data_IF_266123379640
#
_entry.id   IF_266123379640
#
_cell.length_a   1.000
_cell.length_b   1.000
_cell.length_c   1.000
_cell.angle_alpha   90.00
_cell.angle_beta   90.00
_cell.angle_gamma   90.00
#
_symmetry.space_group_name_H-M   'P 1'
#
loop_
_entity.id
_entity.type
_entity.pdbx_description
1 polymer ?
#
# COMPACT_ATOMS: atom_id res chain seq x y z
N UNK A 1 10.02 -27.69 -27.24
CA UNK A 1 9.98 -26.49 -26.63
C UNK A 1 8.72 -26.32 -26.69
N UNK A 2 8.06 -26.67 -25.57
CA UNK A 2 6.17 -26.54 -25.33
C UNK A 2 6.03 -25.24 -25.73
N UNK A 3 4.91 -25.23 -26.12
CA UNK A 3 3.98 -24.03 -27.36
C UNK A 3 3.62 -23.50 -26.02
N UNK A 4 4.47 -22.82 -25.01
CA UNK A 4 3.78 -21.72 -23.79
C UNK A 4 3.16 -20.81 -24.63
N UNK A 5 2.41 -20.76 -24.58
CA UNK A 5 1.18 -19.58 -25.07
C UNK A 5 1.60 -18.08 -24.63
N UNK A 6 1.34 -17.29 -25.92
CA UNK A 6 1.43 -15.76 -25.60
C UNK A 6 1.35 -15.09 -23.90
N UNK A 7 0.21 -15.67 -23.69
CA UNK A 7 -0.99 -15.26 -22.26
C UNK A 7 0.63 -15.87 -21.30
N UNK A 8 0.98 -16.94 -21.39
CA UNK A 8 1.67 -17.36 -20.20
C UNK A 8 3.03 -16.82 -20.22
N UNK A 9 3.87 -16.43 -21.33
CA UNK A 9 4.86 -15.67 -21.23
C UNK A 9 5.07 -14.13 -20.90
N UNK A 10 3.88 -13.90 -21.39
CA UNK A 10 3.14 -12.16 -20.77
C UNK A 10 3.15 -12.28 -19.32
N UNK A 11 2.60 -13.03 -18.43
CA UNK A 11 2.46 -13.32 -17.00
C UNK A 11 3.74 -13.87 -16.72
N UNK A 12 4.39 -14.38 -17.14
CA UNK A 12 5.67 -14.80 -16.46
C UNK A 12 6.74 -13.21 -16.42
N UNK A 13 6.47 -12.82 -17.20
CA UNK A 13 7.67 -11.90 -18.32
C UNK A 13 7.48 -10.35 -17.68
N UNK A 14 5.97 -10.15 -16.69
CA UNK A 14 5.32 -8.88 -16.77
C UNK A 14 6.20 -8.04 -15.77
N UNK A 15 6.56 -8.41 -14.86
CA UNK A 15 7.78 -7.60 -13.75
C UNK A 15 8.31 -8.70 -13.30
N UNK A 16 9.94 -8.95 -13.49
CA UNK A 16 11.31 -9.40 -12.67
C UNK A 16 11.24 -9.14 -11.97
N UNK A 17 11.32 -9.97 -10.87
CA UNK A 17 12.37 -9.59 -9.44
C UNK A 17 13.28 -11.08 -8.90
N UNK A 18 14.33 -10.06 -8.23
CA UNK A 18 15.19 -10.44 -7.86
C UNK A 18 14.49 -11.60 -6.31
N UNK A 19 14.77 -12.47 -5.49
CA UNK A 19 14.88 -13.40 -3.89
C UNK A 19 14.83 -12.78 -3.09
N UNK A 20 16.29 -11.51 -3.41
CA UNK A 20 16.71 -10.52 -2.30
C UNK A 20 15.43 -9.35 -2.55
N UNK A 21 14.96 -8.63 -3.48
CA UNK A 21 14.24 -7.96 -3.88
C UNK A 21 12.77 -8.24 -3.06
N UNK A 22 12.24 -9.06 -2.75
CA UNK A 22 11.14 -10.04 -2.60
C UNK A 22 11.41 -9.86 -1.24
N UNK A 23 12.71 -10.53 -0.16
CA UNK A 23 12.66 -10.44 0.72
C UNK A 23 12.85 -9.31 1.54
N UNK A 24 13.32 -7.91 0.90
CA UNK A 24 13.37 -6.94 1.36
C UNK A 24 11.76 -6.23 1.15
N UNK A 25 11.47 -6.75 0.29
CA UNK A 25 9.77 -5.89 0.56
C UNK A 25 8.91 -6.52 1.71
N UNK A 26 9.07 -7.95 1.86
CA UNK A 26 8.40 -8.69 3.05
C UNK A 26 8.70 -8.45 4.28
N UNK A 27 9.74 -7.95 4.36
CA UNK A 27 10.33 -7.17 5.75
C UNK A 27 9.57 -5.67 6.15
N UNK A 28 10.15 -5.03 4.60
CA UNK A 28 9.12 -3.85 4.78
C UNK A 28 7.67 -3.94 4.87
N UNK A 29 7.05 -4.56 4.44
CA UNK A 29 5.56 -4.95 4.25
C UNK A 29 5.25 -5.16 5.75
N UNK A 30 5.70 -6.10 6.39
CA UNK A 30 5.40 -6.95 7.65
C UNK A 30 5.43 -5.49 8.25
N UNK A 31 6.78 -4.73 8.47
CA UNK A 31 6.96 -3.62 9.46
C UNK A 31 6.12 -2.27 9.42
N UNK A 32 5.91 -2.39 8.03
CA UNK A 32 4.90 -1.45 8.02
C UNK A 32 2.85 -1.40 8.11
N UNK A 33 2.70 -3.16 8.17
CA UNK A 33 1.68 -3.48 8.53
C UNK A 33 1.81 -3.42 10.71
N UNK A 34 3.21 -3.59 10.89
CA UNK A 34 2.67 -3.98 12.15
C UNK A 34 2.90 -2.73 12.83
N UNK A 35 3.28 -1.31 12.47
CA UNK A 35 3.18 -0.07 13.11
C UNK A 35 2.43 0.69 13.01
N UNK A 36 1.30 0.41 11.45
CA UNK A 36 0.79 1.69 10.62
C UNK A 36 -0.87 1.27 10.22
N UNK A 37 -0.78 0.06 10.29
CA UNK A 37 -1.68 -0.76 9.11
C UNK A 37 -2.23 -2.13 10.16
N UNK A 38 -2.44 -1.78 11.36
CA UNK A 38 -2.85 -3.02 12.26
C UNK A 38 -4.59 -2.66 12.77
N UNK A 39 -5.79 -3.47 12.28
CA UNK A 39 -7.25 -3.13 11.72
C UNK A 39 -7.34 -2.57 13.64
N UNK A 40 -8.00 -1.68 13.02
CA UNK A 40 -8.54 -0.99 14.82
C UNK A 40 -7.56 -0.14 15.89
N UNK A 41 -6.40 -0.36 15.24
CA UNK A 41 -5.14 0.11 16.15
C UNK A 41 -5.03 -0.75 17.38
N UNK A 42 -5.49 -1.96 17.22
CA UNK A 42 -4.84 -3.35 18.27
C UNK A 42 -5.95 -3.71 18.84
N UNK A 43 -6.19 -4.67 19.74
CA UNK A 43 -7.26 -5.32 20.58
C UNK A 43 -8.31 -4.75 21.06
N UNK A 44 -8.09 -3.97 21.63
CA UNK A 44 -9.06 -3.13 22.59
C UNK A 44 -10.27 -2.65 21.48
N UNK A 45 -9.85 -1.98 20.85
CA UNK A 45 -10.89 -1.36 19.45
C UNK A 45 -11.85 -2.26 19.63
N UNK A 46 -11.84 -3.82 19.44
CA UNK A 46 -13.03 -4.68 19.02
C UNK A 46 -13.40 -5.26 20.40
N UNK A 47 -13.38 -4.15 21.67
CA UNK A 47 -14.00 -4.58 22.99
C UNK A 47 -15.51 -3.49 22.55
N UNK A 48 -15.25 -2.34 21.88
CA UNK A 48 -16.66 -1.80 21.71
C UNK A 48 -17.36 -2.51 20.53
N UNK A 49 -16.95 -2.94 19.54
CA UNK A 49 -17.76 -3.28 18.85
C UNK A 49 -18.74 -5.27 18.84
N UNK A 50 -18.00 -6.10 20.09
CA UNK A 50 -18.23 -7.02 20.53
C UNK A 50 -19.50 -6.28 21.36
N UNK A 51 -19.83 -5.25 21.74
CA UNK A 51 -20.93 -5.00 22.72
C UNK A 51 -21.76 -4.23 21.98
N UNK A 52 -21.84 -4.12 20.30
CA UNK A 52 -22.70 -2.97 19.67
C UNK A 52 -24.12 -4.55 19.62
N UNK A 53 -25.52 -3.97 19.79
CA UNK A 53 -26.74 -4.32 19.57
C UNK A 53 -26.83 -4.93 18.09
N UNK A 54 -27.06 -6.41 17.54
CA UNK A 54 -27.56 -6.95 16.90
C UNK A 54 -28.02 -6.46 15.91
N UNK A 55 -28.81 -4.98 15.89
CA UNK A 55 -29.66 -4.40 14.63
C UNK A 55 -28.15 -3.48 14.09
N UNK A 56 -27.03 -3.18 14.99
CA UNK A 56 -26.00 -2.27 14.24
C UNK A 56 -25.19 -3.10 13.32
N UNK A 57 -25.34 -4.65 13.53
CA UNK A 57 -24.52 -6.02 12.52
C UNK A 57 -25.15 -5.60 11.03
N UNK A 58 -24.90 -4.43 9.78
CA UNK A 58 -24.82 -5.12 8.65
C UNK A 58 -23.83 -5.47 8.00
N UNK A 59 -23.94 -6.24 7.71
CA UNK A 59 -22.48 -6.85 6.53
C UNK A 59 -22.81 -6.61 5.13
N UNK A 60 -21.83 -6.18 4.47
CA UNK A 60 -22.23 -6.11 3.48
C UNK A 60 -21.59 -7.69 2.45
N UNK A 61 -22.23 -7.72 1.39
CA UNK A 61 -22.30 -8.97 0.66
C UNK A 61 -20.78 -9.92 0.71
N UNK A 62 -21.10 -10.65 1.48
CA UNK A 62 -20.09 -11.98 1.66
C UNK A 62 -20.23 -12.82 3.07
N UNK A 63 -18.55 -13.27 3.35
CA UNK A 63 -18.85 -14.33 4.33
C UNK A 63 -19.02 -14.02 5.53
N UNK A 64 -18.91 -12.53 5.98
CA UNK A 64 -19.55 -11.87 6.96
C UNK A 64 -21.22 -11.67 7.02
N UNK A 65 -21.91 -12.01 6.10
CA UNK A 65 -23.22 -12.75 5.99
C UNK A 65 -23.93 -13.51 6.67
N UNK A 66 -23.12 -14.65 6.95
CA UNK A 66 -22.96 -16.02 7.91
C UNK A 66 -23.57 -15.86 9.30
N UNK A 67 -23.25 -14.57 9.86
CA UNK A 67 -22.95 -13.84 11.33
C UNK A 67 -24.63 -12.93 10.97
N UNK A 68 -25.65 -13.41 12.32
CA UNK A 68 -26.18 -12.90 12.58
C UNK A 68 -26.06 -11.58 13.57
N UNK A 69 -24.90 -11.44 14.29
CA UNK A 69 -24.16 -10.47 14.67
C UNK A 69 -23.10 -10.17 15.33
N UNK A 70 -22.27 -9.16 15.81
CA UNK A 70 -20.98 -9.19 16.26
C UNK A 70 -20.38 -10.46 17.23
N UNK A 71 -18.92 -10.78 17.00
CA UNK A 71 -18.44 -11.65 17.45
C UNK A 71 -18.25 -11.32 18.95
N UNK A 72 -18.80 -12.42 20.07
CA UNK A 72 -18.18 -12.35 21.47
C UNK A 72 -16.58 -11.80 21.69
N UNK A 73 -15.88 -10.99 22.33
CA UNK A 73 -14.50 -10.21 22.28
C UNK A 73 -13.57 -10.88 22.31
N UNK A 74 -13.93 -12.56 22.71
CA UNK A 74 -13.01 -13.75 22.69
C UNK A 74 -12.24 -14.15 21.00
N UNK A 75 -13.22 -13.72 20.28
CA UNK A 75 -13.08 -14.28 19.34
C UNK A 75 -12.37 -13.07 18.57
N UNK A 76 -12.72 -11.83 18.67
CA UNK A 76 -11.66 -10.64 17.84
C UNK A 76 -10.45 -10.95 18.48
N UNK A 77 -10.09 -11.22 20.12
CA UNK A 77 -8.58 -11.45 20.56
C UNK A 77 -8.30 -12.61 19.66
N UNK A 78 -8.50 -13.49 19.94
CA UNK A 78 -8.33 -14.85 19.06
C UNK A 78 -7.41 -14.43 17.72
N UNK A 79 -8.70 -13.83 16.67
CA UNK A 79 -8.18 -13.66 15.19
C UNK A 79 -7.26 -12.24 15.38
N UNK A 80 -7.05 -11.55 16.43
CA UNK A 80 -5.98 -10.64 16.45
C UNK A 80 -4.41 -11.06 16.85
N UNK A 81 -4.79 -12.11 17.88
CA UNK A 81 -3.50 -12.63 18.30
C UNK A 81 -3.00 -13.73 16.85
N UNK A 82 -4.12 -14.36 16.49
CA UNK A 82 -2.89 -15.05 15.01
C UNK A 82 -2.72 -14.21 14.18
N UNK A 83 -3.13 -12.76 13.75
CA UNK A 83 -2.50 -12.26 12.93
C UNK A 83 -1.01 -11.52 14.16
N UNK A 84 -1.09 -10.91 14.67
CA UNK A 84 0.07 -10.83 15.31
C UNK A 84 1.73 -11.66 15.19
N UNK A 85 0.89 -12.79 15.44
CA UNK A 85 2.06 -14.21 15.58
C UNK A 85 2.12 -14.23 14.37
N UNK A 86 1.71 -14.45 12.89
CA UNK A 86 1.32 -14.39 11.74
C UNK A 86 2.30 -13.35 10.92
N UNK A 87 2.13 -12.43 11.24
CA UNK A 87 3.18 -10.78 10.89
C UNK A 87 4.45 -11.20 11.73
N UNK A 88 4.83 -11.33 12.39
CA UNK A 88 5.98 -11.79 13.08
C UNK A 88 6.96 -12.55 12.51
N UNK A 89 6.32 -14.26 12.42
CA UNK A 89 6.33 -14.84 11.59
C UNK A 89 6.83 -14.64 10.23
N UNK A 90 6.18 -13.71 9.55
CA UNK A 90 6.00 -13.50 8.37
C UNK A 90 7.39 -12.92 8.18
N UNK A 91 7.75 -11.52 8.63
CA UNK A 91 9.00 -10.73 9.35
C UNK A 91 9.92 -11.65 8.95
N UNK A 92 9.99 -12.65 10.44
CA UNK A 92 11.69 -13.40 10.70
C UNK A 92 11.41 -14.39 9.14
N UNK A 93 10.34 -14.40 8.25
CA UNK A 93 10.38 -15.69 7.52
C UNK A 93 10.34 -16.99 7.62
N UNK A 94 9.68 -17.02 8.61
CA UNK A 94 9.26 -18.39 9.34
C UNK A 94 7.84 -18.91 8.44
N UNK A 95 7.63 -20.17 7.70
CA UNK A 95 6.70 -20.55 7.35
C UNK A 95 6.52 -19.52 6.55
N UNK A 96 6.56 -19.02 5.48
CA UNK A 96 6.66 -17.69 5.38
C UNK A 96 4.95 -17.77 4.65
N UNK A 97 4.93 -18.57 3.33
CA UNK A 97 3.37 -18.70 2.59
C UNK A 97 2.44 -18.97 3.56
N UNK A 98 2.84 -19.55 4.87
CA UNK A 98 1.47 -19.99 5.79
C UNK A 98 1.61 -18.07 6.90
N UNK A 99 2.45 -17.97 6.83
CA UNK A 99 1.99 -17.01 7.90
C UNK A 99 1.66 -15.58 6.64
N UNK A 100 2.17 -15.50 6.03
CA UNK A 100 1.28 -14.34 5.04
C UNK A 100 -0.18 -15.04 4.37
N UNK A 101 -0.33 -15.81 4.36
CA UNK A 101 -1.76 -16.36 4.16
C UNK A 101 -2.42 -16.10 5.59
N UNK A 102 -2.18 -16.36 6.34
CA UNK A 102 -2.76 -15.94 8.04
C UNK A 102 -2.70 -14.47 7.91
N UNK A 103 -2.05 -13.80 7.84
CA UNK A 103 -1.49 -12.53 8.01
C UNK A 103 -2.98 -11.62 7.33
N UNK A 104 -2.72 -12.10 6.39
CA UNK A 104 -4.12 -11.18 4.93
C UNK A 104 -5.50 -12.01 5.43
N UNK A 105 -5.77 -13.17 5.64
CA UNK A 105 -7.18 -13.95 6.15
C UNK A 105 -7.45 -12.90 7.23
N UNK A 106 -6.61 -13.35 8.51
CA UNK A 106 -6.58 -12.32 9.85
C UNK A 106 -7.35 -10.97 9.59
N UNK A 107 -6.35 -10.12 8.23
CA UNK A 107 -6.72 -9.26 8.02
C UNK A 107 -8.46 -8.50 7.83
N UNK A 108 -8.18 -9.38 6.85
CA UNK A 108 -9.43 -9.36 6.15
C UNK A 108 -10.72 -9.72 6.75
N UNK A 109 -10.19 -10.90 7.84
CA UNK A 109 -12.09 -10.83 8.23
C UNK A 109 -12.14 -10.06 9.81
N UNK A 110 -11.01 -9.40 10.13
CA UNK A 110 -11.05 -8.09 10.99
C UNK A 110 -11.34 -7.27 10.60
N UNK A 111 -11.24 -6.54 9.40
CA UNK A 111 -12.05 -5.30 8.55
C UNK A 111 -12.90 -5.62 7.79
N UNK A 112 -13.80 -6.82 7.80
CA UNK A 112 -14.84 -7.71 7.16
C UNK A 112 -15.89 -7.29 8.62
N UNK A 113 -15.56 -7.62 9.35
CA UNK A 113 -16.22 -7.04 11.23
C UNK A 113 -16.14 -5.65 11.51
N UNK A 114 -15.60 -4.89 11.18
CA UNK A 114 -15.33 -3.68 11.29
C UNK A 114 -16.51 -2.65 10.34
N UNK A 115 -16.82 -3.66 9.16
CA UNK A 115 -17.18 -2.67 8.35
C UNK A 115 -18.94 -3.01 8.18
N UNK A 116 -18.77 -4.31 8.62
CA UNK A 116 -20.17 -4.52 9.01
C UNK A 116 -21.25 -3.79 9.68
N UNK A 117 -20.24 -2.62 10.54
CA UNK A 117 -20.61 -1.02 11.05
C UNK A 117 -21.79 -0.12 9.99
N UNK A 118 -21.31 -0.72 8.69
CA UNK A 118 -22.10 -0.09 7.37
C UNK A 118 -21.11 1.51 6.63
N UNK A 119 -19.96 1.41 7.51
CA UNK A 119 -19.00 2.26 6.82
C UNK A 119 -17.44 1.27 5.76
N UNK A 120 -17.76 0.93 4.89
CA UNK A 120 -16.62 0.44 4.13
C UNK A 120 -15.86 1.37 3.81
N UNK A 121 -14.57 0.70 3.88
CA UNK A 121 -13.26 1.52 3.41
C UNK A 121 -12.62 0.87 2.77
N UNK A 122 -11.91 2.05 1.71
CA UNK A 122 -10.68 1.19 0.33
C UNK A 122 -9.47 0.38 1.29
N UNK A 123 -9.33 -0.27 2.19
CA UNK A 123 -8.51 -0.99 2.95
C UNK A 123 -8.31 -2.86 2.45
N UNK A 124 -8.68 -3.09 1.56
CA UNK A 124 -8.87 -4.71 1.06
C UNK A 124 -7.51 -4.73 0.65
N UNK A 125 -6.96 -3.98 -0.20
CA UNK A 125 -5.24 -4.18 -0.25
C UNK A 125 -4.23 -4.57 0.71
N UNK A 126 -4.76 -4.33 2.19
CA UNK A 126 -3.45 -4.46 3.49
C UNK A 126 -3.94 -6.12 3.68
N UNK A 127 -4.95 -6.73 3.55
CA UNK A 127 -4.89 -8.15 3.36
C UNK A 127 -4.33 -8.87 2.22
N UNK A 128 -4.59 -8.15 0.94
CA UNK A 128 -4.34 -8.98 -0.64
C UNK A 128 -3.15 -9.15 -0.33
N UNK A 129 -2.24 -8.06 -0.17
CA UNK A 129 -0.84 -7.88 -0.10
C UNK A 129 -0.31 -9.08 0.32
N UNK A 130 0.21 -9.59 1.67
CA UNK A 130 0.19 -10.77 2.12
C UNK A 130 0.29 -11.80 1.46
N UNK A 131 -1.40 -12.29 0.74
CA UNK A 131 -2.30 -13.36 1.15
C UNK A 131 -1.63 -13.39 -0.87
N UNK A 132 -1.50 -12.82 -1.54
CA UNK A 132 -1.15 -13.06 -2.51
C UNK A 132 0.40 -13.25 -3.03
N UNK A 133 1.01 -12.37 -2.17
CA UNK A 133 2.35 -12.62 -2.00
C UNK A 133 3.02 -13.94 -1.76
N UNK A 134 2.19 -14.35 -0.60
CA UNK A 134 2.45 -15.48 0.07
C UNK A 134 2.90 -16.70 -1.45
N UNK A 135 1.98 -16.18 -2.90
CA UNK A 135 2.93 -17.40 -3.34
C UNK A 135 3.69 -16.35 -4.67
N UNK A 136 4.36 -15.42 -4.47
CA UNK A 136 5.68 -15.03 -4.79
C UNK A 136 6.71 -15.81 -4.53
N UNK A 137 7.24 -16.35 -3.55
CA UNK A 137 8.47 -16.92 -2.64
C UNK A 137 8.85 -16.00 -1.91
N UNK A 138 8.13 -14.90 -1.81
CA UNK A 138 9.33 -13.68 -0.85
C UNK A 138 9.85 -13.96 0.48
N UNK A 139 9.98 -15.41 0.39
CA UNK A 139 10.64 -16.19 1.90
C UNK A 139 11.77 -17.10 1.35
N UNK A 140 12.33 -16.55 -0.45
CA UNK A 140 13.17 -16.88 -0.40
C UNK A 140 14.73 -16.55 -0.35
N UNK A 141 14.68 -15.61 0.25
CA UNK A 141 15.85 -15.18 1.03
C UNK A 141 15.72 -13.64 2.02
N UNK A 142 17.19 -13.89 2.90
CA UNK A 142 16.14 -13.18 4.04
C UNK A 142 15.84 -13.39 4.80
N UNK A 143 15.62 -15.21 5.58
CA UNK A 143 14.18 -15.50 5.81
C UNK A 143 14.53 -17.42 6.73
N UNK A 144 13.89 -17.41 7.54
CA UNK A 144 14.60 -18.59 8.82
C UNK A 144 14.12 -19.60 7.39
N UNK A 145 12.94 -19.86 6.83
CA UNK A 145 12.99 -20.41 5.81
C UNK A 145 14.02 -20.85 4.20
N UNK A 146 14.59 -19.34 4.06
CA UNK A 146 15.70 -19.63 3.09
C UNK A 146 16.79 -20.42 3.76
N UNK A 147 17.39 -20.20 5.02
CA UNK A 147 18.39 -21.11 6.19
C UNK A 147 18.12 -22.44 5.63
N UNK A 148 17.07 -22.85 5.49
CA UNK A 148 16.29 -24.46 5.33
C UNK A 148 16.27 -25.49 4.67
N UNK A 149 16.55 -24.49 2.92
CA UNK A 149 16.36 -24.85 1.77
C UNK A 149 17.17 -24.94 0.96
N UNK A 150 16.99 -25.76 0.37
CA UNK A 150 18.13 -25.58 -1.11
C UNK A 150 18.19 -24.55 -1.85
N UNK A 151 19.17 -24.01 -2.59
CA UNK A 151 19.14 -22.64 -3.36
C UNK A 151 18.09 -22.85 -4.11
N UNK A 152 17.75 -24.29 -5.39
CA UNK A 152 17.51 -24.20 -6.67
C UNK A 152 15.76 -24.12 -6.10
N UNK A 153 15.08 -24.01 -4.90
CA UNK A 153 13.96 -23.81 -4.50
C UNK A 153 13.24 -22.25 -4.76
N UNK A 154 14.36 -21.33 -4.86
CA UNK A 154 14.46 -19.74 -4.73
C UNK A 154 13.92 -18.74 -5.57
N UNK A 155 13.55 -19.53 -6.82
CA UNK A 155 12.82 -18.75 -7.94
C UNK A 155 11.94 -17.86 -7.88
N UNK A 156 11.98 -16.77 -7.43
CA UNK A 156 10.22 -15.99 -7.86
C UNK A 156 9.66 -15.86 -8.48
N UNK A 157 8.74 -15.97 -8.09
CA UNK A 157 6.98 -15.90 -9.29
C UNK A 157 6.25 -14.74 -8.96
N UNK A 158 6.47 -14.24 -10.47
CA UNK A 158 5.77 -12.78 -10.92
C UNK A 158 4.55 -12.38 -11.09
N UNK A 159 3.78 -13.35 -11.04
CA UNK A 159 2.22 -13.98 -11.40
C UNK A 159 1.44 -13.35 -10.60
N UNK A 160 2.04 -13.30 -8.99
CA UNK A 160 1.37 -12.30 -7.88
C UNK A 160 1.37 -10.71 -7.92
N UNK A 161 2.42 -10.66 -8.54
CA UNK A 161 2.56 -9.25 -8.43
C UNK A 161 1.61 -8.59 -9.45
N UNK A 162 1.37 -9.37 -10.81
CA UNK A 162 0.29 -9.16 -11.78
C UNK A 162 -0.67 -9.24 -11.47
N UNK A 163 -1.17 -9.89 -10.55
CA UNK A 163 -2.76 -10.32 -9.94
C UNK A 163 -2.72 -9.11 -9.19
N UNK A 164 -2.01 -8.53 -8.18
CA UNK A 164 -2.16 -7.09 -7.23
C UNK A 164 -2.46 -5.94 -8.06
N UNK A 165 -1.39 -5.80 -9.05
CA UNK A 165 -1.44 -4.67 -10.21
C UNK A 165 -2.85 -4.49 -10.68
N UNK A 166 -3.81 -5.95 -11.29
CA UNK A 166 -4.89 -5.98 -11.81
C UNK A 166 -6.24 -6.01 -10.70
N UNK A 167 -5.94 -5.82 -9.24
CA UNK A 167 -6.63 -5.49 -8.05
C UNK A 167 -6.65 -3.88 -8.28
N UNK A 168 -5.52 -3.41 -8.07
CA UNK A 168 -5.02 -2.16 -7.71
C UNK A 168 -5.99 -1.52 -9.14
N UNK A 169 -5.87 -1.70 -10.28
CA UNK A 169 -6.74 -1.35 -11.45
C UNK A 169 -7.93 -1.53 -11.78
N UNK A 170 -8.50 -2.40 -10.80
CA UNK A 170 -9.31 -2.80 -10.67
C UNK A 170 -10.41 -2.01 -10.26
N UNK A 171 -9.73 -1.67 -8.72
CA UNK A 171 -10.40 -1.04 -7.77
C UNK A 171 -9.98 0.75 -7.98
N UNK A 172 -9.28 1.22 -8.68
CA UNK A 172 -9.24 2.23 -9.37
C UNK A 172 -10.58 2.47 -10.38
N UNK A 173 -10.62 1.83 -11.34
CA UNK A 173 -11.78 1.61 -11.79
C UNK A 173 -13.00 1.56 -11.30
N UNK A 174 -13.42 0.76 -10.12
CA UNK A 174 -14.21 1.01 -9.66
C UNK A 174 -14.90 2.20 -8.41
N UNK A 175 -13.83 3.03 -8.74
CA UNK A 175 -13.45 4.31 -7.90
C UNK A 175 -14.24 5.35 -8.84
N UNK A 176 -13.74 5.04 -10.34
CA UNK A 176 -13.77 6.15 -11.22
C UNK A 176 -15.24 6.35 -12.23
N UNK A 177 -15.73 4.52 -12.25
CA UNK A 177 -16.82 3.69 -12.28
C UNK A 177 -18.35 4.44 -12.55
N UNK A 178 -18.64 4.80 -10.91
CA UNK A 178 -19.52 5.50 -10.26
C UNK A 178 -19.43 6.77 -10.09
N UNK A 179 -18.21 7.70 -10.75
CA UNK A 179 -18.42 8.96 -10.77
C UNK A 179 -18.69 9.31 -12.53
N UNK A 180 -18.55 8.46 -13.41
CA UNK A 180 -18.95 8.53 -14.70
C UNK A 180 -20.47 8.45 -14.76
N UNK A 181 -21.50 7.18 -14.01
CA UNK A 181 -22.44 7.36 -13.86
C UNK A 181 -23.25 8.78 -12.98
N UNK A 182 -22.73 8.90 -12.14
CA UNK A 182 -23.22 10.09 -10.92
C UNK A 182 -22.86 12.03 -11.76
N UNK A 183 -22.44 12.17 -13.21
CA UNK A 183 -22.91 13.20 -13.90
C UNK A 183 -21.32 14.01 -13.13
N UNK A 184 -20.11 13.17 -13.53
CA UNK A 184 -19.10 14.25 -13.24
C UNK A 184 -18.67 14.62 -14.51
N UNK A 185 -18.84 14.09 -15.46
CA UNK A 185 -18.08 14.97 -16.94
C UNK A 185 -19.10 15.96 -17.34
N UNK A 186 -20.20 16.31 -16.81
CA UNK A 186 -20.98 17.51 -16.52
C UNK A 186 -20.70 18.82 -16.21
N UNK A 187 -20.53 19.77 -17.18
CA UNK A 187 -19.59 20.85 -16.35
C UNK A 187 -20.32 22.03 -16.07
N UNK A 188 -21.55 21.73 -16.00
CA UNK A 188 -22.09 22.40 -14.91
C UNK A 188 -21.80 21.82 -13.30
N UNK A 189 -21.44 21.08 -12.86
CA UNK A 189 -21.32 20.45 -11.61
C UNK A 189 -20.29 20.83 -10.65
N UNK A 190 -19.21 21.13 -11.60
CA UNK A 190 -17.78 21.15 -10.39
C UNK A 190 -17.73 19.73 -9.63
N UNK A 191 -17.87 18.74 -10.06
CA UNK A 191 -18.11 17.97 -9.05
C UNK A 191 -16.77 17.72 -7.54
N UNK A 192 -15.76 18.36 -8.10
CA UNK A 192 -14.98 17.80 -6.79
C UNK A 192 -14.52 19.06 -6.55
N UNK A 193 -14.90 20.17 -6.64
CA UNK A 193 -15.15 21.46 -6.15
C UNK A 193 -16.47 21.10 -4.70
N UNK A 194 -17.46 20.71 -5.49
CA UNK A 194 -18.42 20.51 -4.33
C UNK A 194 -18.11 18.99 -3.38
N UNK A 195 -17.37 18.05 -3.67
CA UNK A 195 -16.88 17.70 -2.78
C UNK A 195 -15.74 17.76 -1.60
N UNK A 196 -14.91 19.10 -2.39
CA UNK A 196 -14.15 19.95 -1.29
C UNK A 196 -15.03 20.08 -0.23
N UNK A 197 -16.65 21.13 -0.88
CA UNK A 197 -17.06 22.07 0.09
C UNK A 197 -17.62 20.86 1.16
N UNK A 198 -18.55 19.86 0.24
CA UNK A 198 -18.52 18.68 1.82
C UNK A 198 -17.79 18.14 2.70
N UNK A 199 -16.53 18.02 2.36
CA UNK A 199 -15.57 17.48 3.17
C UNK A 199 -15.10 18.91 4.42
N UNK A 200 -15.07 20.30 3.76
CA UNK A 200 -14.84 21.44 3.98
C UNK A 200 -15.80 21.40 5.35
N UNK A 201 -17.13 21.86 4.84
CA UNK A 201 -18.16 22.27 5.49
C UNK A 201 -19.11 21.46 6.47
N UNK A 202 -19.08 20.59 5.97
CA UNK A 202 -20.11 18.95 6.20
C UNK A 202 -19.47 17.83 7.36
N UNK A 203 -18.20 17.72 6.70
CA UNK A 203 -17.12 16.92 7.63
C UNK A 203 -16.22 17.71 8.68
N UNK A 204 -15.86 18.91 8.51
CA UNK A 204 -15.35 19.98 8.97
C UNK A 204 -13.81 19.60 9.33
N UNK A 205 -13.37 19.29 7.68
CA UNK A 205 -11.82 18.90 7.58
C UNK A 205 -11.32 20.23 6.70
N UNK A 206 -10.63 21.11 7.46
CA UNK A 206 -10.28 22.12 7.60
C UNK A 206 -8.79 22.47 8.00
N UNK A 207 -8.26 21.46 7.50
CA UNK A 207 -6.48 21.50 8.00
C UNK A 207 -5.73 21.69 6.51
N UNK A 208 -4.46 21.47 6.21
CA UNK A 208 -3.63 21.20 5.69
C UNK A 208 -3.83 22.86 4.77
N UNK A 209 -4.62 22.12 3.35
CA UNK A 209 -4.54 23.34 2.42
C UNK A 209 -6.02 23.46 1.84
N UNK A 210 -7.27 23.08 2.86
CA UNK A 210 -8.42 22.81 2.61
C UNK A 210 -9.12 24.05 2.44
N UNK A 211 -8.98 24.97 3.26
CA UNK A 211 -9.13 26.58 3.35
C UNK A 211 -8.87 27.35 2.25
N UNK A 212 -7.45 27.17 1.76
CA UNK A 212 -7.14 27.78 0.60
C UNK A 212 -7.69 27.35 -0.57
N UNK A 213 -8.04 26.12 -0.79
CA UNK A 213 -8.76 25.57 -2.00
C UNK A 213 -10.26 26.22 -1.93
N UNK A 214 -10.83 26.35 -0.98
CA UNK A 214 -12.08 26.22 -0.68
C UNK A 214 -12.73 28.15 -1.23
N UNK A 215 -11.34 29.19 -1.39
CA UNK A 215 -11.39 30.37 -1.30
C UNK A 215 -11.24 30.49 -3.18
N UNK A 216 -10.89 29.10 -3.82
CA UNK A 216 -10.10 29.28 -5.43
C UNK A 216 -11.34 29.28 -6.24
N UNK A 217 -11.86 30.28 -6.63
CA UNK A 217 -12.75 30.07 -7.46
C UNK A 217 -12.60 30.21 -8.99
N UNK A 218 -12.29 28.82 -9.35
CA UNK A 218 -11.80 28.88 -10.73
C UNK A 218 -12.48 27.90 -11.29
N UNK A 219 -13.77 27.85 -12.65
CA UNK A 219 -14.57 26.39 -12.98
C UNK A 219 -13.19 25.83 -13.81
N UNK A 220 -12.71 26.17 -14.72
CA UNK A 220 -11.79 25.38 -15.54
C UNK A 220 -10.79 24.86 -14.92
N UNK A 221 -10.21 25.21 -13.59
CA UNK A 221 -9.52 24.22 -12.76
C UNK A 221 -10.18 23.29 -12.65
N UNK A 222 -11.22 23.66 -11.76
CA UNK A 222 -12.52 22.18 -11.25
C UNK A 222 -12.47 21.33 -11.99
N UNK A 223 -13.18 21.82 -13.40
CA UNK A 223 -13.95 20.91 -14.06
C UNK A 223 -11.96 19.95 -14.97
N UNK A 224 -10.91 20.54 -14.98
CA UNK A 224 -10.10 19.99 -15.79
C UNK A 224 -10.17 18.99 -14.22
N UNK A 225 -9.97 19.04 -13.07
CA UNK A 225 -9.32 18.00 -11.78
C UNK A 225 -10.76 16.94 -12.14
N UNK A 226 -11.94 17.35 -12.31
CA UNK A 226 -13.33 16.01 -12.53
C UNK A 226 -12.58 15.17 -13.76
N UNK A 227 -12.72 15.53 -14.76
CA UNK A 227 -11.94 15.29 -15.84
C UNK A 227 -10.63 14.33 -15.98
N UNK A 228 -9.78 14.97 -15.27
CA UNK A 228 -8.45 14.18 -14.71
C UNK A 228 -8.31 13.18 -13.82
N UNK A 229 -9.55 13.45 -12.86
CA UNK A 229 -9.41 11.80 -11.88
C UNK A 229 -10.41 10.99 -12.60
N UNK A 230 -11.15 11.34 -13.44
CA UNK A 230 -11.80 10.07 -14.31
C UNK A 230 -10.63 9.43 -15.15
N UNK A 231 -9.95 10.20 -16.02
CA UNK A 231 -8.97 9.73 -16.66
C UNK A 231 -7.59 8.87 -15.74
N UNK A 232 -7.62 9.40 -15.23
CA UNK A 232 -6.68 8.42 -14.12
C UNK A 232 -7.02 6.84 -13.52
N UNK A 233 -7.99 7.16 -12.99
CA UNK A 233 -9.23 6.20 -12.46
C UNK A 233 -9.17 5.07 -13.43
N UNK A 234 -9.46 5.38 -14.75
CA UNK A 234 -10.26 4.76 -15.58
C UNK A 234 -8.83 4.15 -16.33
N UNK A 235 -7.66 4.76 -16.28
CA UNK A 235 -6.89 4.99 -17.35
C UNK A 235 -5.88 3.44 -16.53
N UNK A 236 -6.36 3.26 -15.10
CA UNK A 236 -5.31 2.22 -14.97
C UNK A 236 -5.69 0.60 -14.96
N UNK A 237 -6.79 0.70 -15.56
CA UNK A 237 -7.20 -0.64 -16.56
C UNK A 237 -6.30 -0.76 -17.51
N UNK A 238 -6.11 -0.04 -18.28
CA UNK A 238 -5.02 0.55 -19.38
C UNK A 238 -3.90 -0.44 -19.29
N UNK A 239 -3.01 0.54 -18.02
CA UNK A 239 -1.79 0.75 -17.57
C UNK A 239 -1.44 -0.47 -17.04
N UNK A 240 -2.32 -1.58 -16.95
CA UNK A 240 -1.67 -2.77 -16.31
C UNK A 240 -0.73 -3.55 -17.68
N UNK A 241 -1.12 -3.32 -18.89
CA UNK A 241 -1.09 -4.27 -20.54
C UNK A 241 0.85 -3.88 -20.26
N UNK A 242 1.13 -2.74 -19.58
CA UNK A 242 3.09 -2.82 -19.49
C UNK A 242 3.17 -2.32 -18.23
N UNK A 243 4.25 -2.79 -17.52
CA UNK A 243 4.95 -2.53 -16.16
C UNK A 243 5.06 -1.22 -16.33
N UNK A 244 5.44 -0.25 -17.46
CA UNK A 244 5.88 0.82 -17.16
C UNK A 244 4.78 1.89 -17.36
N UNK A 245 3.64 1.86 -17.76
CA UNK A 245 2.57 2.58 -18.04
C UNK A 245 2.11 2.24 -16.58
N UNK A 246 1.74 1.55 -15.94
CA UNK A 246 1.58 0.76 -14.74
C UNK A 246 2.48 1.71 -13.74
N UNK A 247 3.39 1.41 -13.81
CA UNK A 247 4.43 2.22 -12.79
C UNK A 247 4.37 3.80 -13.22
N UNK A 248 3.83 4.20 -14.29
CA UNK A 248 3.39 5.83 -14.16
C UNK A 248 2.41 6.42 -13.46
N UNK A 249 1.49 5.48 -13.76
CA UNK A 249 0.08 5.38 -12.92
C UNK A 249 0.28 5.70 -11.75
N UNK A 250 1.05 4.59 -11.24
CA UNK A 250 1.65 4.48 -9.77
C UNK A 250 1.84 5.78 -9.24
N UNK A 251 3.15 6.77 -9.60
CA UNK A 251 3.47 7.97 -10.03
C UNK A 251 2.34 8.89 -9.66
N UNK A 252 1.29 8.92 -10.66
CA UNK A 252 0.17 10.07 -10.46
C UNK A 252 -0.33 9.17 -9.23
N UNK A 253 -1.12 8.45 -8.84
CA UNK A 253 -1.59 7.44 -7.85
C UNK A 253 -1.04 8.18 -6.39
N UNK A 254 0.18 8.43 -6.37
CA UNK A 254 1.09 9.14 -5.14
C UNK A 254 0.88 10.62 -5.47
N UNK A 255 0.62 11.16 -6.44
CA UNK A 255 0.56 12.76 -6.31
C UNK A 255 -0.72 13.05 -5.96
N UNK A 256 -1.84 12.12 -6.55
CA UNK A 256 -3.51 11.86 -6.45
C UNK A 256 -3.67 12.08 -4.93
N UNK A 257 -2.98 10.66 -4.53
CA UNK A 257 -3.54 10.98 -2.79
C UNK A 257 -2.83 12.31 -2.13
N UNK A 258 -1.87 12.63 -2.49
CA UNK A 258 -1.18 13.43 -1.75
C UNK A 258 -2.64 15.08 -1.88
N UNK A 259 -2.56 14.91 -3.07
CA UNK A 259 -3.43 16.22 -3.43
C UNK A 259 -4.66 16.08 -2.81
N UNK A 260 -5.12 14.43 -2.23
CA UNK A 260 -6.44 15.02 -1.54
C UNK A 260 -6.65 14.78 -0.05
N UNK A 261 -5.12 14.18 0.60
CA UNK A 261 -4.73 14.22 1.77
C UNK A 261 -4.66 16.42 1.88
N UNK A 262 -4.03 16.91 1.39
CA UNK A 262 -3.69 18.44 1.36
C UNK A 262 -5.24 18.72 0.93
N UNK A 263 -5.77 18.75 0.29
CA UNK A 263 -6.96 19.53 -0.22
C UNK A 263 -8.38 19.53 0.42
N UNK A 264 -8.94 17.57 0.33
CA UNK A 264 -9.72 17.34 1.02
C UNK A 264 -9.59 16.41 2.37
N UNK A 265 -7.97 16.94 3.22
CA UNK A 265 -7.81 16.09 4.46
C UNK A 265 -8.54 14.29 4.68
N UNK A 266 -8.17 14.00 3.53
CA UNK A 266 -8.64 12.41 3.18
C UNK A 266 -6.88 12.05 2.93
N UNK A 267 -6.69 10.91 3.71
CA UNK A 267 -5.57 10.19 3.84
C UNK A 267 -5.52 8.60 3.12
N UNK A 268 -5.07 7.72 2.08
CA UNK A 268 -5.60 6.63 1.77
C UNK A 268 -3.82 5.88 1.75
N UNK A 269 -3.70 5.64 3.03
CA UNK A 269 -1.89 5.16 3.26
C UNK A 269 -1.90 3.33 3.42
N UNK A 270 -2.86 3.00 3.33
CA UNK A 270 -2.91 1.95 2.91
C UNK A 270 -2.45 1.32 1.65
N UNK A 271 -2.74 2.45 0.86
CA UNK A 271 -2.72 2.11 -0.49
C UNK A 271 -1.33 2.09 -0.94
N UNK A 272 -0.32 2.57 -0.10
CA UNK A 272 0.68 3.04 -0.20
C UNK A 272 1.85 1.56 -0.07
N UNK A 273 0.81 0.51 0.63
CA UNK A 273 1.97 -0.53 0.73
C UNK A 273 1.92 -1.08 -0.29
N UNK A 274 0.82 -1.13 -1.28
CA UNK A 274 0.17 -2.12 -2.36
C UNK A 274 1.40 -1.53 -3.87
N UNK A 275 1.60 -0.23 -3.48
CA UNK A 275 1.77 0.65 -4.32
C UNK A 275 3.60 0.62 -4.17
N UNK A 276 4.01 -0.09 -2.92
CA UNK A 276 5.50 -0.02 -2.68
C UNK A 276 5.66 -1.66 -3.32
N UNK A 277 5.00 -2.09 -3.15
CA UNK A 277 5.59 -3.75 -4.23
C UNK A 277 6.15 -3.41 -5.28
N UNK A 278 5.61 -2.10 -6.52
CA UNK A 278 6.31 -2.13 -7.51
C UNK A 278 7.62 -0.73 -7.39
N UNK A 279 8.02 -0.86 -6.35
CA UNK A 279 9.38 0.08 -6.19
C UNK A 279 10.21 -1.13 -6.78
N UNK A 280 11.94 -0.54 -7.57
CA UNK A 280 13.00 -1.35 -7.74
C UNK A 280 14.09 -1.96 -6.35
N UNK A 281 13.09 -2.92 -5.74
CA UNK A 281 13.34 -3.62 -4.76
C UNK A 281 15.03 -4.33 -5.06
N UNK A 282 15.49 -4.49 -6.18
CA UNK A 282 16.84 -5.20 -6.28
C UNK A 282 17.77 -4.13 -6.15
N UNK A 283 17.38 -2.60 -6.88
CA UNK A 283 18.30 -1.45 -6.57
C UNK A 283 18.51 -1.14 -5.46
N UNK A 284 17.60 -0.90 -4.53
CA UNK A 284 17.31 -0.89 -2.91
C UNK A 284 18.21 -1.66 -2.47
N UNK A 285 17.90 -2.67 -2.62
CA UNK A 285 18.75 -3.93 -1.81
C UNK A 285 20.41 -3.65 -2.29
N UNK A 286 20.81 -3.48 -3.52
CA UNK A 286 22.23 -3.20 -4.30
C UNK A 286 22.77 -1.61 -3.33
N UNK A 287 22.18 -0.81 -3.27
CA UNK A 287 22.65 0.21 -2.98
C UNK A 287 22.78 0.22 -1.55
N UNK A 288 21.74 -0.70 -0.68
CA UNK A 288 22.04 -0.77 0.93
C UNK A 288 23.42 -1.44 1.22
N UNK A 289 23.44 -2.96 0.45
CA UNK A 289 24.79 -3.34 0.59
C UNK A 289 25.92 -2.64 -0.05
N UNK A 290 25.91 -1.87 -0.82
CA UNK A 290 27.04 -0.78 -1.57
C UNK A 290 26.87 -0.22 -0.05
N UNK A 291 26.22 0.68 0.60
CA UNK A 291 26.41 1.48 2.39
C UNK A 291 27.24 0.72 3.01
N UNK A 292 26.78 -0.36 3.52
CA UNK A 292 26.85 -1.20 4.41
C UNK A 292 28.70 -1.68 4.37
N UNK A 293 28.72 -2.47 2.45
CA UNK A 293 30.01 -2.94 2.43
C UNK A 293 31.00 -1.38 2.78
N UNK A 294 30.57 -0.13 1.86
CA UNK A 294 31.71 0.83 2.64
C UNK A 294 31.62 1.40 4.30
N UNK A 295 30.50 1.41 4.89
CA UNK A 295 30.52 1.31 6.33
C UNK A 295 31.32 0.69 6.67
N UNK A 296 31.59 -0.73 6.29
CA UNK A 296 32.46 -1.70 7.70
C UNK A 296 33.50 -2.61 6.66
N UNK A 297 34.00 -2.04 5.51
CA UNK A 297 34.60 -2.92 4.81
C UNK A 297 34.76 -4.34 4.52
N UNK A 298 33.36 -5.05 4.89
CA UNK A 298 33.34 -6.37 4.70
C UNK A 298 32.81 -6.82 3.29
N UNK A 299 33.17 -7.98 3.03
CA UNK A 299 32.90 -8.55 1.88
C UNK A 299 31.89 -10.38 2.06
N UNK A 300 31.32 -10.89 1.33
CA UNK A 300 30.90 -12.33 1.06
C UNK A 300 29.39 -11.74 1.44
N UNK A 301 28.99 -13.28 1.42
CA UNK A 301 27.31 -13.75 1.70
C UNK A 301 26.96 -13.16 3.52
N UNK A 302 27.80 -13.27 4.26
CA UNK A 302 27.56 -13.19 5.76
C UNK A 302 27.18 -11.63 5.42
N UNK A 303 28.12 -10.53 4.74
CA UNK A 303 27.87 -9.04 4.52
C UNK A 303 26.39 -8.33 3.94
N UNK A 304 26.08 -9.48 3.14
CA UNK A 304 24.62 -9.07 2.35
C UNK A 304 23.44 -9.23 3.45
N UNK A 305 23.42 -10.52 4.50
CA UNK A 305 22.55 -10.73 5.50
C UNK A 305 22.58 -9.76 6.76
N UNK A 306 23.76 -9.16 6.94
CA UNK A 306 23.89 -8.10 7.78
C UNK A 306 23.63 -6.95 7.29
N UNK A 307 23.72 -6.47 6.09
CA UNK A 307 22.91 -5.13 5.25
C UNK A 307 21.41 -5.45 5.62
N UNK A 308 21.10 -6.63 5.43
CA UNK A 308 19.26 -6.35 5.74
C UNK A 308 18.97 -6.53 6.56
N UNK A 309 19.85 -6.73 7.87
CA UNK A 309 19.46 -6.73 9.34
C UNK A 309 19.84 -5.50 9.72
N UNK A 310 20.58 -4.69 9.55
CA UNK A 310 20.88 -2.97 9.43
C UNK A 310 20.10 -2.90 9.38
N UNK A 311 19.38 -2.35 7.74
CA UNK A 311 18.42 -1.92 7.19
C UNK A 311 17.01 -2.04 7.79
N UNK A 312 16.59 -3.15 8.35
CA UNK A 312 15.75 -3.91 9.00
C UNK A 312 15.39 -2.91 10.42
N UNK A 313 16.50 -3.20 11.05
CA UNK A 313 16.54 -2.03 12.51
C UNK A 313 16.69 -0.76 12.01
N UNK A 314 17.35 -0.04 11.32
CA UNK A 314 16.62 1.19 11.07
C UNK A 314 15.35 1.52 10.78
N UNK A 315 14.40 0.63 10.12
CA UNK A 315 13.19 0.78 9.24
C UNK A 315 12.47 0.81 11.07
N UNK A 316 12.71 0.02 11.64
CA UNK A 316 11.96 -0.44 13.13
C UNK A 316 12.22 0.98 14.05
N UNK A 317 13.42 1.29 14.13
CA UNK A 317 13.40 2.33 14.65
C UNK A 317 13.10 3.78 14.20
N UNK A 318 13.26 4.08 12.43
CA UNK A 318 12.43 5.13 12.33
C UNK A 318 11.00 4.98 12.33
N UNK A 319 10.47 3.86 12.08
CA UNK A 319 9.20 3.59 12.20
C UNK A 319 8.60 3.77 13.62
N UNK A 320 9.46 3.43 14.85
CA UNK A 320 9.19 3.51 15.83
C UNK A 320 8.58 4.97 16.20
N UNK A 321 9.85 5.89 15.73
CA UNK A 321 9.50 7.13 16.31
C UNK A 321 8.36 8.36 15.78
N UNK A 322 8.21 7.72 14.09
CA UNK A 322 7.16 8.01 13.66
C UNK A 322 6.14 7.97 14.51
N UNK A 323 5.52 6.81 14.69
CA UNK A 323 4.76 6.17 15.24
C UNK A 323 4.31 6.76 17.10
N UNK A 324 5.49 6.87 17.57
CA UNK A 324 5.14 7.24 19.19
C UNK A 324 5.04 9.16 18.76
N UNK A 325 5.86 10.03 17.83
CA UNK A 325 5.07 11.08 17.60
C UNK A 325 3.95 11.36 16.98
N UNK A 326 3.14 10.16 16.19
CA UNK A 326 1.89 10.25 15.87
C UNK A 326 1.19 10.11 17.28
N UNK A 327 1.63 9.31 18.24
CA UNK A 327 0.48 8.89 19.39
C UNK A 327 0.52 10.34 20.31
N UNK A 328 1.47 10.66 20.19
CA UNK A 328 1.87 12.18 20.90
C UNK A 328 0.68 13.32 20.82
N UNK A 329 0.87 13.20 18.94
CA UNK A 329 -0.84 14.13 18.60
C UNK A 329 -0.19 15.66 18.47
N UNK A 330 0.94 15.73 18.32
CA UNK A 330 1.44 17.20 18.13
C UNK A 330 1.76 18.16 16.98
N UNK A 331 1.14 17.45 16.21
CA UNK A 331 0.57 18.51 15.20
C UNK A 331 -0.64 19.07 14.25
N UNK A 332 -1.56 17.93 14.79
CA UNK A 332 -2.61 17.74 14.25
C UNK A 332 -3.68 17.37 15.14
N UNK A 333 -4.19 18.05 16.05
CA UNK A 333 -4.67 17.65 17.50
C UNK A 333 -6.21 18.06 17.22
N UNK A 334 -6.91 18.27 16.48
CA UNK A 334 -8.34 18.52 15.87
C UNK A 334 -8.35 18.20 14.47
N UNK A 335 -6.97 17.36 13.64
CA UNK A 335 -7.13 16.95 12.62
C UNK A 335 -8.24 15.06 12.57
N UNK A 336 -9.07 14.96 11.57
CA UNK A 336 -8.95 13.15 11.55
C UNK A 336 -7.38 12.73 10.75
N UNK A 337 -6.54 13.54 10.24
CA UNK A 337 -5.11 12.82 9.54
C UNK A 337 -4.28 12.76 11.25
N UNK A 338 -3.62 11.47 10.57
CA UNK A 338 -2.50 11.24 11.84
C UNK A 338 -1.44 11.42 10.89
N UNK A 339 -0.41 11.96 11.47
CA UNK A 339 1.04 12.59 11.42
C UNK A 339 1.84 11.64 10.50
N UNK A 340 1.48 10.51 10.82
CA UNK A 340 2.42 9.29 10.20
C UNK A 340 1.73 9.26 8.81
N UNK A 341 0.61 9.76 8.70
CA UNK A 341 0.03 9.30 7.37
C UNK A 341 0.76 11.07 6.17
N UNK A 342 0.17 11.84 7.20
CA UNK A 342 1.36 13.03 6.43
C UNK A 342 2.63 12.71 6.05
N UNK A 343 3.42 11.55 7.17
CA UNK A 343 5.09 11.90 6.70
C UNK A 343 5.21 10.26 5.75
N UNK A 344 4.32 9.90 5.90
CA UNK A 344 4.26 8.86 4.58
C UNK A 344 4.03 9.10 3.13
N UNK A 345 2.99 9.65 2.89
CA UNK A 345 2.09 9.95 2.07
C UNK A 345 3.06 11.39 1.44
N UNK A 346 3.22 12.33 2.26
CA UNK A 346 4.62 13.33 1.58
C UNK A 346 5.71 12.76 1.40
N UNK A 347 6.18 11.76 2.16
CA UNK A 347 7.64 11.01 1.85
C UNK A 347 7.61 10.03 0.09
N UNK A 348 6.40 9.34 -0.01
CA UNK A 348 6.14 9.23 -0.86
C UNK A 348 6.18 9.96 -2.54
N UNK A 349 5.52 11.17 -2.33
CA UNK A 349 6.04 12.08 -2.98
C UNK A 349 7.87 12.54 -3.34
N UNK A 350 8.00 12.58 -2.69
CA UNK A 350 9.54 13.08 -2.17
C UNK A 350 10.46 11.71 -3.32
N UNK A 351 10.29 10.72 -2.99
CA UNK A 351 10.35 9.53 -3.88
C UNK A 351 10.40 9.75 -5.10
N UNK A 352 8.94 9.57 -5.74
CA UNK A 352 8.59 9.90 -7.20
C UNK A 352 9.66 10.90 -7.94
N UNK A 353 9.55 12.21 -7.11
CA UNK A 353 10.23 13.11 -7.75
C UNK A 353 11.67 12.99 -7.60
N UNK A 354 11.92 12.68 -6.98
CA UNK A 354 13.91 12.16 -6.77
C UNK A 354 14.15 10.87 -7.87
N UNK A 355 12.85 10.02 -8.19
CA UNK A 355 12.96 8.99 -9.21
C UNK A 355 13.10 9.58 -10.65
N UNK A 356 12.30 10.68 -10.61
CA UNK A 356 12.16 11.14 -12.09
C UNK A 356 13.26 12.36 -12.03
N UNK A 357 13.91 12.72 -11.39
CA UNK A 357 15.11 13.65 -11.54
C UNK A 357 16.32 12.55 -12.00
N UNK A 358 16.21 11.56 -11.20
CA UNK A 358 17.84 10.71 -11.52
C UNK A 358 17.24 10.17 -13.06
N UNK A 359 16.21 10.05 -13.40
CA UNK A 359 15.84 9.31 -14.96
C UNK A 359 15.78 10.53 -16.02
N UNK A 360 15.85 11.62 -15.60
CA UNK A 360 16.45 13.09 -16.54
C UNK A 360 17.74 12.71 -17.05
N UNK A 361 18.72 13.02 -15.87
CA UNK A 361 19.74 12.99 -15.51
C UNK A 361 20.62 12.14 -16.63
N UNK A 362 20.63 10.45 -16.46
CA UNK A 362 20.53 9.91 -17.28
C UNK A 362 20.66 9.66 -18.91
N UNK A 363 19.64 10.05 -19.29
CA UNK A 363 19.06 10.61 -20.46
C UNK A 363 20.38 11.16 -21.17
N UNK A 364 20.02 12.51 -19.95
CA UNK A 364 21.56 13.64 -20.72
C UNK A 364 22.87 13.05 -20.89
N UNK A 365 22.79 12.33 -20.32
CA UNK A 365 24.40 11.88 -19.90
C UNK A 365 24.68 10.90 -21.50
N UNK A 366 23.94 10.30 -21.60
CA UNK A 366 23.85 9.31 -22.65
C UNK A 366 23.76 9.71 -23.89
N UNK A 367 23.20 11.00 -23.89
CA UNK A 367 23.61 12.05 -25.46
C UNK A 367 24.61 13.13 -25.68
N UNK A 368 25.20 12.67 -24.41
CA UNK A 368 26.92 13.53 -24.48
C UNK A 368 27.67 12.27 -24.93
N UNK A 369 27.58 11.69 -24.36
CA UNK A 369 28.08 10.09 -24.78
C UNK A 369 28.15 9.89 -26.44
N UNK A 370 27.23 9.95 -27.21
CA UNK A 370 27.40 9.37 -28.62
C UNK A 370 27.41 10.86 -29.35
N UNK A 371 27.76 12.11 -28.99
CA UNK A 371 27.92 12.91 -29.74
C UNK A 371 29.39 13.24 -29.50
#
# INVERSE_FOLDING_TARGET
MSNRGLLNQWIENWCRVSAEGLGLMRIFSSLFILFFLIPGEGALHFAWLSTMPADFFSPPPGPMMILDQFPPFAVFQAIHTILMVSLIAMLAGYRTKWASILTGVSILLLQGLIFSVGKVNHEILIAVVPAAMAFSNWGGRFSIDSIRKEPKNSEPESWPLLFIAILIAFMMFTAGFPKILGGWLDPSTQATYGHLLNQFFVKERQDLLAAFFVQFDNVIFWEFLDWATILFEVGFLVSVFKLKWFRIFLCFAVLFHFSTMMSLNIAFLPNFLAYALFLNWDRIYTFNHQLYKRATGKLGERSKHRSVLAAALILVVLFAIVRWMSSMNLALTRSDLLLHEVVFISGAVLVVVVMALMTIRKKTVSQHQNR
#
